data_IF_122873785106
#
_entry.id   IF_122873785106
#
_cell.length_a   1.000
_cell.length_b   1.000
_cell.length_c   1.000
_cell.angle_alpha   90.00
_cell.angle_beta   90.00
_cell.angle_gamma   90.00
#
_symmetry.space_group_name_H-M   'P 1'
#
loop_
_entity.id
_entity.type
_entity.pdbx_description
1 polymer ?
#
# COMPACT_ATOMS: atom_id res chain seq x y z
N UNK A 1 -12.09 1.57 -23.36
CA UNK A 1 -12.48 2.46 -22.55
C UNK A 1 -12.65 2.05 -21.25
N UNK A 2 -12.15 2.22 -19.87
CA UNK A 2 -12.69 1.59 -18.26
C UNK A 2 -13.87 2.82 -18.18
N UNK A 3 -14.62 2.37 -17.61
CA UNK A 3 -16.20 2.60 -16.90
C UNK A 3 -15.48 4.14 -15.57
N UNK A 4 -13.70 3.76 -14.98
CA UNK A 4 -13.18 5.19 -14.15
C UNK A 4 -12.68 5.87 -15.47
N UNK A 5 -11.82 5.84 -16.51
CA UNK A 5 -11.48 6.56 -17.70
C UNK A 5 -12.51 7.16 -18.23
N UNK A 6 -13.87 6.83 -17.87
CA UNK A 6 -15.17 7.63 -18.73
C UNK A 6 -15.57 8.48 -17.93
N UNK A 7 -15.56 8.13 -16.45
CA UNK A 7 -16.21 8.82 -15.26
C UNK A 7 -15.15 10.73 -15.08
N UNK A 8 -13.84 10.20 -15.22
CA UNK A 8 -12.85 11.16 -15.30
C UNK A 8 -13.29 11.83 -16.24
N UNK A 9 -13.47 11.70 -17.42
CA UNK A 9 -13.69 12.16 -18.48
C UNK A 9 -15.02 13.13 -18.14
N UNK A 10 -16.45 12.73 -17.80
CA UNK A 10 -17.33 13.57 -17.61
C UNK A 10 -17.14 14.24 -16.54
N UNK A 11 -16.82 13.62 -16.08
CA UNK A 11 -15.98 14.97 -14.73
C UNK A 11 -15.31 16.28 -14.96
N UNK A 12 -14.24 16.21 -15.92
CA UNK A 12 -13.45 16.97 -16.19
C UNK A 12 -14.69 18.01 -17.33
N UNK A 13 -15.36 17.20 -18.04
CA UNK A 13 -16.24 18.17 -19.14
C UNK A 13 -17.20 18.88 -18.13
N UNK A 14 -17.80 18.24 -17.45
CA UNK A 14 -18.65 19.06 -16.17
C UNK A 14 -18.16 20.10 -15.31
N UNK A 15 -16.95 19.88 -14.82
CA UNK A 15 -16.20 21.09 -14.33
C UNK A 15 -15.75 22.14 -15.21
N UNK A 16 -15.41 21.69 -16.72
CA UNK A 16 -15.30 23.01 -17.45
C UNK A 16 -16.44 24.07 -18.02
N UNK A 17 -17.66 22.61 -18.14
CA UNK A 17 -18.75 23.90 -18.24
C UNK A 17 -19.36 24.68 -16.97
N UNK A 18 -19.63 24.28 -16.44
CA UNK A 18 -20.29 24.44 -15.14
C UNK A 18 -19.29 25.76 -14.33
N UNK A 19 -17.92 25.37 -13.95
CA UNK A 19 -16.67 26.00 -13.29
C UNK A 19 -16.15 27.17 -14.11
N UNK A 20 -16.11 26.91 -15.44
CA UNK A 20 -14.76 28.17 -16.50
C UNK A 20 -15.94 28.83 -17.93
N UNK A 21 -16.68 27.73 -17.53
CA UNK A 21 -17.62 28.66 -18.98
C UNK A 21 -18.73 29.03 -18.13
N UNK A 22 -18.93 28.97 -16.87
CA UNK A 22 -20.02 30.06 -16.11
C UNK A 22 -21.85 29.32 -16.60
N UNK A 23 -21.93 28.19 -17.46
CA UNK A 23 -22.92 27.60 -17.73
C UNK A 23 -23.54 26.74 -17.61
N UNK A 24 -24.61 27.19 -16.40
CA UNK A 24 -24.84 26.13 -15.00
C UNK A 24 -26.05 24.86 -16.19
N UNK A 25 -26.59 25.47 -17.35
CA UNK A 25 -27.71 25.05 -17.75
C UNK A 25 -27.62 24.17 -18.64
N UNK A 26 -26.69 23.19 -19.28
CA UNK A 26 -26.88 22.52 -20.14
C UNK A 26 -27.79 21.08 -19.54
N UNK A 27 -28.95 20.58 -19.54
CA UNK A 27 -29.90 19.64 -19.72
C UNK A 27 -29.02 18.31 -19.99
N UNK A 28 -27.99 18.81 -21.03
CA UNK A 28 -26.99 17.38 -21.76
C UNK A 28 -26.28 16.61 -20.49
N UNK A 29 -25.83 17.40 -19.36
CA UNK A 29 -24.88 17.43 -18.35
C UNK A 29 -25.59 16.67 -17.46
N UNK A 30 -26.69 16.63 -17.08
CA UNK A 30 -28.37 16.29 -16.09
C UNK A 30 -28.14 14.64 -16.99
N UNK A 31 -28.23 14.74 -18.22
CA UNK A 31 -28.37 13.31 -18.88
C UNK A 31 -27.05 12.14 -19.07
N UNK A 32 -26.46 12.82 -18.65
CA UNK A 32 -24.79 11.73 -19.06
C UNK A 32 -24.54 10.84 -17.83
N UNK A 33 -24.88 9.67 -17.56
CA UNK A 33 -24.81 9.28 -16.71
C UNK A 33 -23.47 8.62 -16.47
N UNK A 34 -23.13 8.46 -14.81
CA UNK A 34 -21.99 8.41 -14.23
C UNK A 34 -21.72 6.60 -14.92
N UNK A 35 -20.90 6.34 -15.01
CA UNK A 35 -20.71 4.62 -15.59
C UNK A 35 -20.77 3.74 -14.50
N UNK A 36 -21.34 3.04 -13.49
CA UNK A 36 -21.30 2.42 -12.79
C UNK A 36 -19.92 1.44 -12.95
N UNK A 37 -19.21 1.21 -11.63
CA UNK A 37 -17.97 0.70 -11.40
C UNK A 37 -18.45 -0.99 -11.06
N UNK A 38 -17.71 -1.60 -11.62
CA UNK A 38 -17.50 -3.17 -11.52
C UNK A 38 -16.84 -2.90 -9.81
N UNK A 39 -17.51 -3.74 -9.15
CA UNK A 39 -17.19 -3.96 -7.63
C UNK A 39 -16.55 -5.44 -7.72
N UNK A 40 -15.26 -5.48 -9.00
CA UNK A 40 -14.88 -6.93 -8.74
C UNK A 40 -14.42 -6.30 -7.55
N UNK A 41 -14.21 -7.74 -6.63
CA UNK A 41 -13.28 -8.02 -5.58
C UNK A 41 -11.89 -7.77 -6.02
N UNK A 42 -11.59 -6.97 -5.16
CA UNK A 42 -9.40 -6.96 -4.80
C UNK A 42 -9.00 -7.99 -5.18
N UNK A 43 -8.21 -8.48 -6.19
CA UNK A 43 -7.71 -9.32 -5.89
C UNK A 43 -6.36 -9.22 -5.13
N UNK A 44 -5.80 -10.69 -4.35
CA UNK A 44 -5.08 -10.09 -3.79
C UNK A 44 -3.60 -11.31 -3.93
N UNK A 45 -2.52 -10.90 -3.45
CA UNK A 45 -1.48 -12.08 -3.47
C UNK A 45 -1.64 -13.21 -2.31
N UNK A 46 -1.20 -14.26 -2.38
CA UNK A 46 -1.25 -15.32 -1.65
C UNK A 46 0.07 -15.08 -0.76
N UNK A 47 0.30 -15.26 0.51
CA UNK A 47 1.66 -15.00 1.04
C UNK A 47 2.74 -16.07 0.53
N UNK A 48 2.33 -17.21 -0.34
CA UNK A 48 3.58 -17.70 -0.89
C UNK A 48 3.73 -16.74 -2.19
N UNK A 49 2.66 -16.31 -3.09
CA UNK A 49 3.06 -15.63 -3.85
C UNK A 49 3.48 -14.41 -3.89
N UNK A 50 3.39 -13.48 -2.62
CA UNK A 50 3.99 -12.47 -2.25
C UNK A 50 5.86 -12.86 -1.79
N UNK A 51 5.93 -13.90 -1.64
CA UNK A 51 7.45 -14.46 -1.14
C UNK A 51 8.13 -14.83 -2.17
N UNK A 52 7.45 -15.54 -3.20
CA UNK A 52 7.98 -16.00 -4.51
C UNK A 52 8.45 -14.39 -5.54
N UNK A 53 7.46 -13.48 -5.20
CA UNK A 53 8.02 -12.14 -6.12
C UNK A 53 8.85 -11.20 -5.07
N UNK A 54 8.49 -11.53 -3.68
CA UNK A 54 9.96 -10.49 -3.35
C UNK A 54 11.13 -11.05 -2.81
N UNK A 55 11.40 -12.46 -3.14
CA UNK A 55 12.63 -13.46 -3.91
C UNK A 55 13.21 -13.79 -5.00
N UNK A 56 12.77 -12.80 -6.20
CA UNK A 56 12.69 -13.52 -7.46
C UNK A 56 14.19 -12.09 -8.09
N UNK A 57 14.16 -10.83 -7.33
CA UNK A 57 14.85 -9.60 -7.72
C UNK A 57 16.69 -10.72 -7.34
N UNK A 58 17.24 -10.61 -8.13
CA UNK A 58 18.77 -10.59 -7.72
C UNK A 58 19.80 -9.63 -7.25
N UNK A 59 19.32 -8.36 -7.50
CA UNK A 59 20.08 -7.10 -6.96
C UNK A 59 18.96 -7.08 -5.58
N UNK A 60 20.32 -6.74 -4.57
CA UNK A 60 19.46 -6.82 -3.37
C UNK A 60 18.77 -5.24 -3.14
N UNK A 61 18.96 -3.87 -3.66
CA UNK A 61 18.44 -2.88 -3.40
C UNK A 61 16.55 -3.50 -4.32
N UNK A 62 16.71 -4.03 -5.23
CA UNK A 62 15.23 -4.13 -5.68
C UNK A 62 14.62 -5.01 -4.63
N UNK A 63 15.03 -5.87 -4.21
CA UNK A 63 14.55 -6.95 -3.29
C UNK A 63 14.03 -6.19 -2.03
N UNK A 64 15.26 -5.04 -1.64
CA UNK A 64 14.66 -4.53 -0.35
C UNK A 64 13.61 -3.71 -0.41
N UNK A 65 13.61 -2.76 -1.51
CA UNK A 65 12.48 -2.19 -2.31
C UNK A 65 11.07 -2.73 -2.01
N UNK A 66 10.98 -4.02 -2.87
CA UNK A 66 9.43 -4.97 -2.66
C UNK A 66 9.45 -5.27 -1.37
N UNK A 67 10.73 -5.73 -0.49
CA UNK A 67 10.35 -5.90 1.13
C UNK A 67 9.63 -4.64 1.61
N UNK A 68 9.91 -3.80 1.60
CA UNK A 68 9.94 -2.22 2.46
C UNK A 68 8.13 -2.09 1.62
N UNK A 69 7.74 -2.14 0.82
CA UNK A 69 6.51 -1.77 0.15
C UNK A 69 5.87 -2.64 0.52
N UNK A 70 6.07 -3.66 0.77
CA UNK A 70 4.88 -5.02 1.21
C UNK A 70 5.33 -4.80 2.85
N UNK A 71 6.04 -5.13 3.58
CA UNK A 71 6.64 -5.31 4.86
C UNK A 71 5.92 -3.59 5.70
N UNK A 72 5.82 -2.73 4.83
CA UNK A 72 5.23 -1.35 5.90
C UNK A 72 4.06 -1.02 5.05
N UNK A 73 3.56 -1.83 3.72
CA UNK A 73 1.85 -1.61 3.63
C UNK A 73 2.25 -0.06 2.39
N UNK A 74 3.25 0.54 2.16
CA UNK A 74 4.07 1.38 1.73
C UNK A 74 3.27 1.80 0.11
N UNK A 75 3.11 3.08 -0.25
CA UNK A 75 2.98 3.44 -1.45
C UNK A 75 4.35 3.28 -2.23
N UNK A 76 4.49 3.42 -3.66
CA UNK A 76 5.49 3.23 -4.17
C UNK A 76 6.20 4.68 -4.02
N UNK A 77 5.05 5.57 -3.94
CA UNK A 77 6.03 6.96 -4.04
C UNK A 77 6.61 7.33 -2.66
N UNK A 78 6.05 6.47 -1.84
CA UNK A 78 6.43 7.03 -0.57
C UNK A 78 7.70 5.72 -0.32
N UNK A 79 7.89 4.58 -0.54
CA UNK A 79 9.23 3.93 -0.54
C UNK A 79 9.89 4.51 -1.28
N UNK A 80 10.10 4.94 -2.43
CA UNK A 80 11.07 5.51 -3.35
C UNK A 80 11.44 7.18 -3.08
N UNK A 81 10.42 7.91 -1.90
CA UNK A 81 11.00 8.83 -1.15
C UNK A 81 12.02 8.99 0.11
N UNK A 82 11.96 7.70 1.11
CA UNK A 82 12.26 7.01 2.04
C UNK A 82 13.56 7.69 1.91
N UNK A 83 14.10 8.35 3.51
CA UNK A 83 14.92 9.00 3.75
C UNK A 83 15.86 7.56 5.08
N UNK A 84 17.52 7.63 4.99
CA UNK A 84 17.86 6.65 5.98
C UNK A 84 17.37 6.86 7.59
N UNK A 85 17.56 8.21 7.94
CA UNK A 85 16.93 9.07 9.08
C UNK A 85 15.11 8.67 9.43
N UNK A 86 14.60 7.89 8.25
CA UNK A 86 13.31 7.60 8.85
C UNK A 86 13.01 6.23 9.19
N UNK A 87 14.32 5.48 9.54
CA UNK A 87 14.64 4.49 9.92
C UNK A 87 14.60 4.47 11.72
N UNK A 88 14.04 4.30 12.43
CA UNK A 88 14.45 4.04 14.26
C UNK A 88 14.53 2.99 14.93
N UNK A 89 15.85 2.30 14.12
CA UNK A 89 16.51 0.98 14.89
C UNK A 89 15.69 0.52 16.17
N UNK A 90 15.74 1.89 17.02
CA UNK A 90 15.79 1.54 18.53
C UNK A 90 14.55 1.49 19.33
N UNK A 91 13.47 1.86 18.20
CA UNK A 91 11.79 1.83 18.30
C UNK A 91 11.45 1.00 17.78
N UNK A 92 12.18 0.04 16.73
CA UNK A 92 11.38 -0.72 15.74
C UNK A 92 10.74 0.05 14.53
N UNK A 93 10.70 1.25 14.34
CA UNK A 93 9.97 1.91 13.73
C UNK A 93 10.44 2.61 12.23
N UNK A 94 9.38 2.75 11.05
CA UNK A 94 9.71 3.47 9.88
C UNK A 94 9.01 4.84 10.24
N UNK A 95 8.93 6.02 9.32
CA UNK A 95 8.07 7.16 9.61
C UNK A 95 8.19 7.43 8.26
N UNK A 96 7.16 7.86 7.98
CA UNK A 96 6.45 8.49 6.38
C UNK A 96 6.10 9.63 6.71
N UNK A 97 7.25 10.42 5.52
CA UNK A 97 7.09 11.99 6.19
C UNK A 97 5.76 12.52 5.47
N UNK A 98 5.27 12.56 4.27
CA UNK A 98 4.68 12.89 3.21
C UNK A 98 3.65 11.78 3.02
N UNK A 99 2.61 11.92 3.83
CA UNK A 99 1.25 11.72 3.60
C UNK A 99 0.10 11.92 2.89
N UNK A 100 -0.95 11.44 2.01
CA UNK A 100 -1.88 12.32 1.44
C UNK A 100 -2.81 13.20 2.77
N UNK A 101 -2.33 14.65 2.27
CA UNK A 101 -2.64 15.47 3.18
C UNK A 101 -1.69 15.90 4.60
N UNK A 102 -0.82 16.14 4.04
CA UNK A 102 0.82 16.47 4.75
C UNK A 102 0.58 15.98 6.57
N UNK A 103 0.21 15.14 6.71
CA UNK A 103 0.43 14.29 8.17
C UNK A 103 1.51 12.70 7.77
N UNK A 104 2.17 12.90 8.49
CA UNK A 104 3.22 11.55 8.70
C UNK A 104 2.84 10.72 9.58
N UNK A 105 3.40 9.49 8.92
CA UNK A 105 2.37 7.83 9.98
C UNK A 105 3.75 7.54 10.16
N UNK A 106 3.76 6.30 11.64
CA UNK A 106 4.98 5.95 11.98
C UNK A 106 4.29 4.38 12.10
N UNK A 107 5.56 3.62 11.58
CA UNK A 107 4.82 2.04 10.77
C UNK A 107 5.68 1.02 11.57
N UNK A 108 5.22 0.17 11.98
CA UNK A 108 6.01 -0.72 12.53
C UNK A 108 6.95 -1.32 11.61
N UNK A 109 8.39 -2.00 12.14
CA UNK A 109 9.65 -2.41 11.39
C UNK A 109 9.78 -3.95 11.79
N UNK A 110 10.14 -4.57 10.96
CA UNK A 110 10.00 -5.93 11.16
C UNK A 110 11.41 -6.00 11.62
N UNK A 111 11.97 -6.73 12.30
CA UNK A 111 13.65 -7.44 12.27
C UNK A 111 14.29 -7.97 11.05
N UNK A 112 13.44 -9.05 10.02
CA UNK A 112 13.48 -9.67 8.83
C UNK A 112 13.87 -8.21 8.11
N UNK A 113 13.02 -7.25 8.04
CA UNK A 113 13.17 -6.11 7.18
C UNK A 113 14.64 -4.88 7.76
N UNK A 114 14.35 -5.04 9.26
CA UNK A 114 15.66 -4.49 9.00
C UNK A 114 17.02 -4.72 9.02
N UNK A 115 17.18 -5.78 8.90
CA UNK A 115 18.36 -6.66 8.88
C UNK A 115 18.78 -6.53 7.48
N UNK A 116 17.66 -6.63 6.70
CA UNK A 116 18.05 -6.81 5.24
C UNK A 116 18.38 -5.66 4.81
N UNK A 117 17.72 -4.45 5.29
CA UNK A 117 17.88 -3.09 5.10
C UNK A 117 19.30 -2.71 5.35
N UNK A 118 19.62 -3.31 6.86
CA UNK A 118 20.92 -2.64 7.16
C UNK A 118 22.29 -3.44 5.99
N UNK A 119 22.01 -4.41 5.56
CA UNK A 119 22.50 -5.16 4.85
C UNK A 119 22.91 -4.74 3.41
N UNK A 120 21.86 -4.35 3.04
CA UNK A 120 21.72 -3.17 1.88
C UNK A 120 22.34 -1.94 1.62
N UNK A 121 22.13 -1.19 2.69
CA UNK A 121 22.56 0.05 3.45
C UNK A 121 24.55 -0.02 2.95
N UNK A 122 24.75 -0.73 3.77
CA UNK A 122 25.96 -1.38 4.21
C UNK A 122 27.17 -1.80 2.47
N UNK A 123 26.52 -2.86 1.54
CA UNK A 123 26.66 -3.04 0.63
C UNK A 123 26.88 -1.98 -0.51
N UNK A 124 25.59 -0.62 -0.33
CA UNK A 124 25.61 0.62 -1.60
C UNK A 124 26.56 1.03 -1.26
N UNK A 125 27.33 1.66 0.68
CA UNK A 125 28.49 2.55 0.80
C UNK A 125 29.92 1.95 0.90
N UNK A 126 30.36 0.80 0.74
CA UNK A 126 31.57 -0.07 0.69
C UNK A 126 31.80 0.02 -0.81
N UNK A 127 30.70 0.58 -1.86
CA UNK A 127 31.47 0.63 -2.92
C UNK A 127 31.28 2.64 -3.60
N UNK A 128 31.36 3.61 -3.28
CA UNK A 128 31.26 4.69 -4.26
C UNK A 128 30.54 5.89 -4.14
N UNK A 129 30.71 7.07 -4.35
CA UNK A 129 29.86 7.99 -4.50
C UNK A 129 28.54 8.18 -3.90
N UNK A 130 28.43 7.53 -3.18
CA UNK A 130 26.58 7.72 -2.38
C UNK A 130 26.83 7.56 -1.03
N UNK A 131 27.83 7.79 -0.62
CA UNK A 131 28.29 8.24 0.82
C UNK A 131 26.99 9.70 1.51
N UNK A 132 26.95 10.62 0.78
CA UNK A 132 26.69 11.69 1.42
C UNK A 132 24.58 12.33 1.17
N UNK A 133 24.08 11.13 0.16
CA UNK A 133 22.96 10.58 0.15
C UNK A 133 22.00 10.81 1.03
N UNK A 134 21.01 11.21 1.28
CA UNK A 134 19.79 10.63 2.42
C UNK A 134 19.05 10.13 2.09
N UNK A 135 19.11 9.69 1.08
CA UNK A 135 18.05 8.61 0.29
C UNK A 135 18.57 7.17 0.38
N UNK A 136 17.78 6.26 1.05
CA UNK A 136 17.45 5.06 0.97
C UNK A 136 17.54 4.24 -0.30
N UNK A 137 16.88 4.81 -1.51
CA UNK A 137 16.79 4.26 -2.71
C UNK A 137 17.32 5.13 -3.53
N UNK A 138 18.74 5.09 -3.96
CA UNK A 138 19.28 5.56 -4.69
C UNK A 138 18.70 5.35 -6.65
N UNK A 139 18.76 6.46 -7.31
CA UNK A 139 17.87 6.47 -8.82
C UNK A 139 19.27 6.58 -9.33
N UNK A 140 19.19 6.39 -10.73
CA UNK A 140 20.21 6.70 -11.65
C UNK A 140 21.35 8.13 -11.49
N UNK A 141 20.11 9.42 -11.29
CA UNK A 141 21.23 10.34 -10.86
C UNK A 141 21.61 10.77 -9.65
N UNK A 142 22.92 11.06 -9.65
CA UNK A 142 23.88 10.95 -8.39
C UNK A 142 23.13 11.59 -7.47
N UNK A 143 22.83 11.32 -5.87
CA UNK A 143 22.15 12.31 -5.19
C UNK A 143 20.57 12.41 -5.01
N UNK A 144 19.87 11.75 -6.50
CA UNK A 144 18.72 12.03 -6.44
C UNK A 144 17.62 10.40 -5.66
N UNK A 145 16.53 10.60 -5.41
CA UNK A 145 15.80 9.03 -4.71
C UNK A 145 15.47 8.75 -6.52
N UNK A 146 15.24 7.15 -6.07
CA UNK A 146 14.74 6.38 -7.30
C UNK A 146 13.38 7.14 -7.76
N UNK A 147 13.02 6.95 -8.87
CA UNK A 147 11.99 7.81 -9.78
C UNK A 147 10.61 6.09 -9.40
N UNK A 148 9.77 7.22 -9.29
CA UNK A 148 8.34 5.90 -9.33
C UNK A 148 7.96 4.55 -10.56
N UNK A 149 8.46 5.13 -11.08
CA UNK A 149 8.81 4.11 -12.42
C UNK A 149 9.73 3.14 -12.59
N UNK A 150 11.07 4.04 -12.09
CA UNK A 150 12.09 2.56 -11.90
C UNK A 150 11.24 1.37 -10.82
N UNK A 151 10.55 1.94 -9.64
CA UNK A 151 10.24 1.22 -8.83
C UNK A 151 9.33 -0.12 -9.55
N UNK A 152 8.38 1.01 -10.18
CA UNK A 152 7.31 -0.27 -10.75
C UNK A 152 7.78 -1.09 -12.12
N UNK A 153 9.03 -0.81 -12.57
CA UNK A 153 9.25 -1.58 -13.15
C UNK A 153 10.17 -2.88 -12.44
N UNK A 154 10.70 -2.54 -11.47
CA UNK A 154 11.40 -3.37 -10.34
C UNK A 154 10.50 -4.14 -10.02
N UNK A 155 9.27 -4.03 -9.59
CA UNK A 155 8.23 -4.87 -9.47
C UNK A 155 8.07 -5.50 -10.55
N UNK A 156 7.28 -4.96 -11.48
CA UNK A 156 6.92 -6.05 -13.06
C UNK A 156 8.32 -7.22 -13.37
N UNK A 157 9.44 -6.54 -13.31
CA UNK A 157 10.55 -7.34 -13.42
C UNK A 157 10.63 -9.05 -12.35
N UNK A 158 10.13 -8.15 -11.27
CA UNK A 158 10.26 -9.57 -10.26
C UNK A 158 8.85 -10.07 -9.97
N UNK A 159 7.95 -9.95 -10.99
CA UNK A 159 6.77 -10.34 -11.03
C UNK A 159 6.98 -11.67 -12.28
N UNK A 160 7.41 -11.12 -13.14
CA UNK A 160 7.76 -11.75 -14.42
C UNK A 160 9.11 -12.86 -13.90
N UNK A 161 9.93 -12.85 -13.26
CA UNK A 161 10.76 -13.28 -12.46
C UNK A 161 10.55 -14.93 -11.66
N UNK A 162 8.91 -14.27 -10.99
CA UNK A 162 8.67 -15.22 -9.72
C UNK A 162 7.70 -16.33 -10.75
N UNK A 163 7.06 -16.02 -11.72
CA UNK A 163 6.30 -17.52 -12.32
C UNK A 163 4.48 -17.27 -11.72
N UNK A 164 4.76 -15.73 -11.23
CA UNK A 164 3.22 -15.72 -10.22
C UNK A 164 2.83 -15.03 -11.33
N UNK A 165 1.26 -15.34 -11.65
CA UNK A 165 0.60 -14.41 -12.36
C UNK A 165 0.12 -13.35 -12.20
N UNK A 166 0.22 -11.86 -13.34
CA UNK A 166 -0.02 -11.44 -12.96
C UNK A 166 -1.41 -10.38 -12.77
N UNK A 167 -2.01 -9.96 -11.33
CA UNK A 167 -3.23 -9.74 -11.03
C UNK A 167 -3.43 -8.09 -11.08
N UNK A 168 -2.49 -7.34 -10.92
CA UNK A 168 -2.47 -6.06 -10.70
C UNK A 168 -0.84 -5.17 -10.81
N UNK A 169 -0.77 -3.84 -10.70
CA UNK A 169 0.28 -3.42 -10.87
C UNK A 169 1.01 -3.22 -9.12
N UNK A 170 2.09 -2.55 -8.49
CA UNK A 170 2.58 -2.66 -7.06
C UNK A 170 1.79 -2.24 -6.17
N UNK A 171 0.41 -1.68 -6.59
CA UNK A 171 -0.20 -1.50 -5.39
C UNK A 171 -1.15 -2.74 -4.98
N UNK A 172 -1.00 -4.02 -5.61
CA UNK A 172 -1.07 -5.14 -5.29
C UNK A 172 -0.61 -5.67 -4.03
N UNK A 173 0.82 -5.18 -4.16
CA UNK A 173 1.46 -5.24 -2.73
C UNK A 173 1.30 -4.87 -1.35
N UNK A 174 0.37 -3.84 -1.40
CA UNK A 174 0.30 -2.95 -0.11
C UNK A 174 -1.39 -3.27 -0.08
N UNK A 175 -2.37 -4.12 -1.25
CA UNK A 175 -3.85 -4.53 -0.91
C UNK A 175 -3.44 -5.98 -0.13
N UNK A 176 -2.21 -6.75 -0.58
CA UNK A 176 -1.64 -7.83 -0.32
C UNK A 176 -1.56 -7.96 1.58
N UNK A 177 -0.48 -6.78 1.66
CA UNK A 177 -0.10 -6.64 3.09
C UNK A 177 -1.33 -6.13 4.26
N UNK A 178 -2.10 -4.93 3.99
CA UNK A 178 -4.03 -5.36 4.27
C UNK A 178 -4.38 -6.07 4.43
N UNK A 179 -4.50 -7.30 3.49
CA UNK A 179 -5.67 -8.33 3.75
C UNK A 179 -4.74 -9.59 5.09
N UNK A 180 -3.27 -9.38 4.76
CA UNK A 180 -2.97 -10.32 5.67
C UNK A 180 -2.55 -9.94 7.02
N UNK A 181 -2.64 -8.65 7.02
CA UNK A 181 -2.16 -7.94 8.47
C UNK A 181 -4.11 -8.19 9.33
N UNK A 182 -5.61 -8.19 8.62
CA UNK A 182 -6.66 -8.31 8.91
C UNK A 182 -6.79 -9.74 8.91
N UNK A 183 -6.26 -10.83 8.46
CA UNK A 183 -6.02 -12.16 7.96
C UNK A 183 -5.25 -12.77 9.71
N UNK A 184 -4.86 -11.99 10.12
CA UNK A 184 -3.82 -12.18 11.43
C UNK A 184 -4.46 -11.92 12.28
N UNK A 185 -5.55 -10.87 12.31
CA UNK A 185 -6.53 -10.38 13.89
C UNK A 185 -6.58 -8.97 13.82
N UNK A 186 -5.70 -8.42 13.33
CA UNK A 186 -5.56 -7.03 13.70
C UNK A 186 -6.96 -5.96 13.19
N UNK A 187 -7.38 -5.34 13.62
CA UNK A 187 -8.46 -4.87 13.34
C UNK A 187 -8.25 -3.39 12.69
N UNK A 188 -9.24 -3.43 11.16
CA UNK A 188 -9.47 -2.22 10.66
C UNK A 188 -9.06 -1.00 10.86
N UNK A 189 -9.46 -0.60 11.94
CA UNK A 189 -8.83 0.55 12.61
C UNK A 189 -7.24 0.69 12.23
N UNK A 190 -6.79 0.00 13.02
CA UNK A 190 -5.02 0.38 12.75
C UNK A 190 -4.71 0.19 11.57
N UNK A 191 -5.40 -1.10 10.86
CA UNK A 191 -4.68 -1.13 9.52
C UNK A 191 -5.04 0.07 8.47
N UNK A 192 -6.41 1.12 9.20
CA UNK A 192 -6.44 2.11 8.58
C UNK A 192 -5.14 3.21 8.49
N UNK A 193 -4.79 3.01 9.78
CA UNK A 193 -3.79 4.06 10.35
C UNK A 193 -2.59 3.79 9.46
N UNK A 194 -1.97 2.27 9.67
CA UNK A 194 -0.67 1.91 9.42
C UNK A 194 -1.09 2.77 7.43
N UNK A 195 -2.27 2.46 7.19
CA UNK A 195 -2.22 2.53 5.16
C UNK A 195 -1.97 4.24 5.18
N UNK A 196 -2.61 4.77 6.07
CA UNK A 196 -2.90 6.12 5.60
C UNK A 196 -3.60 6.65 5.19
N UNK A 197 -5.16 5.75 5.19
CA UNK A 197 -6.16 6.19 4.37
C UNK A 197 -7.10 7.34 5.16
N UNK A 198 -7.20 8.27 4.72
CA UNK A 198 -8.03 9.40 5.01
C UNK A 198 -9.76 9.52 4.90
N UNK A 199 -9.65 8.43 4.26
CA UNK A 199 -11.05 7.50 4.14
C UNK A 199 -11.43 6.31 4.55
N UNK A 200 -12.81 5.70 5.30
CA UNK A 200 -12.94 4.39 5.84
C UNK A 200 -13.63 3.39 4.75
N UNK A 201 -14.38 4.31 3.59
CA UNK A 201 -14.52 3.75 2.22
C UNK A 201 -13.43 3.21 1.49
N UNK A 202 -12.27 3.73 1.66
CA UNK A 202 -11.14 2.78 0.77
C UNK A 202 -10.34 1.44 1.74
N UNK A 203 -11.12 1.69 2.98
CA UNK A 203 -10.57 0.28 3.54
C UNK A 203 -11.87 -0.62 3.75
N UNK A 204 -12.98 -0.03 3.32
CA UNK A 204 -14.16 -0.95 3.40
C UNK A 204 -14.27 -2.05 2.02
N UNK A 205 -13.34 -1.97 1.41
CA UNK A 205 -12.99 -3.17 0.41
C UNK A 205 -12.31 -4.03 1.14
N UNK A 206 -11.59 -4.22 2.04
CA UNK A 206 -11.87 -5.47 2.95
C UNK A 206 -12.57 -6.37 3.97
N UNK A 207 -14.00 -5.33 4.32
CA UNK A 207 -14.73 -6.05 4.80
C UNK A 207 -15.40 -7.78 5.23
N UNK A 208 -15.01 -8.16 3.62
CA UNK A 208 -15.42 -9.53 3.21
C UNK A 208 -14.17 -10.32 3.81
N UNK A 209 -12.67 -9.91 4.23
CA UNK A 209 -12.20 -10.26 5.76
C UNK A 209 -12.70 -10.92 6.47
N UNK A 210 -13.29 -9.66 7.30
CA UNK A 210 -14.02 -9.37 8.33
C UNK A 210 -14.92 -10.56 8.57
N UNK A 211 -15.82 -10.73 7.71
CA UNK A 211 -16.96 -11.68 7.40
C UNK A 211 -16.71 -13.09 7.22
N UNK A 212 -15.32 -13.65 7.53
CA UNK A 212 -15.11 -15.00 7.58
C UNK A 212 -14.43 -15.11 9.07
N UNK A 213 -14.54 -14.03 9.87
CA UNK A 213 -13.96 -13.87 11.03
C UNK A 213 -14.89 -14.10 12.05
N UNK A 214 -16.73 -13.55 11.31
CA UNK A 214 -17.74 -13.58 12.58
C UNK A 214 -18.57 -14.96 12.57
N UNK A 215 -17.59 -15.79 11.80
CA UNK A 215 -17.77 -17.06 12.20
C UNK A 215 -17.19 -17.88 13.66
N UNK A 216 -16.17 -17.20 13.56
CA UNK A 216 -15.00 -17.38 14.72
C UNK A 216 -15.72 -16.55 16.26
N UNK A 217 -16.30 -15.74 15.84
CA UNK A 217 -17.33 -14.55 17.25
C UNK A 217 -17.72 -15.93 18.01
N UNK A 218 -17.45 -15.69 19.72
CA UNK A 218 -17.87 -16.26 20.45
C UNK A 218 -18.82 -15.02 20.97
N UNK A 219 -20.31 -15.38 21.81
CA UNK A 219 -21.21 -14.00 22.09
C UNK A 219 -20.42 -13.94 23.20
N UNK A 220 -20.43 -12.86 24.04
CA UNK A 220 -19.81 -12.17 25.20
C UNK A 220 -20.92 -12.96 25.90
N UNK A 221 -22.36 -13.42 25.63
CA UNK A 221 -22.77 -14.37 26.52
C UNK A 221 -22.50 -15.88 26.93
N UNK A 222 -21.69 -15.95 25.69
CA UNK A 222 -20.95 -17.33 25.97
C UNK A 222 -19.90 -17.76 27.39
N UNK A 223 -18.91 -15.94 27.43
CA UNK A 223 -17.90 -15.94 27.99
C UNK A 223 -18.30 -15.82 30.05
N UNK A 224 -19.79 -15.12 29.71
CA UNK A 224 -19.96 -15.03 31.54
C UNK A 224 -20.60 -16.57 31.59
N UNK A 225 -19.55 -17.29 32.84
CA UNK A 225 -19.93 -18.27 33.48
C UNK A 225 -21.00 -18.49 33.68
N UNK A 226 -21.94 -19.57 34.27
CA UNK A 226 -23.27 -19.63 34.22
C UNK A 226 -22.82 -19.84 35.80
N UNK A 227 -22.14 -18.77 36.71
CA UNK A 227 -22.09 -19.03 38.10
C UNK A 227 -23.44 -18.16 38.77
N UNK A 228 -24.46 -18.07 38.55
CA UNK A 228 -25.22 -16.69 39.14
C UNK A 228 -26.36 -16.47 38.80
N UNK A 229 -27.15 -17.82 38.39
CA UNK A 229 -28.82 -17.49 38.21
C UNK A 229 -28.43 -19.29 39.21
N UNK A 230 -29.16 -18.83 40.35
CA UNK A 230 -29.74 -19.71 41.44
C UNK A 230 -29.74 -19.95 42.78
N UNK A 231 -30.60 -18.75 43.25
CA UNK A 231 -31.36 -18.97 44.66
C UNK A 231 -32.12 -17.53 45.17
#
# INVERSE_FOLDING_TARGET
>A
MSASSVNIAVSAVRFLYAVTLGRETLDLMASVPHMKRSTRRAEVYARSEVEAILTAPRQPRDRVLLMTVYGCGLRISEATQLKTSDIDRARMQLRVRNGKGAKGRVLPLSERLLKELVNYWRAQRQGKAGHDSPWLFLGKKAGQPMGRYTGQNIYYTALEKSGVRRKGGIHLLRHSFATHLMESGVELPVVQHLLGHSSIKTTALYLHVTARRLAEVRSPLDLISSGCIGQ
#
